data_IF_584256129178
#
_entry.id   IF_584256129178
#
_cell.length_a   1.000
_cell.length_b   1.000
_cell.length_c   1.000
_cell.angle_alpha   90.00
_cell.angle_beta   90.00
_cell.angle_gamma   90.00
#
_symmetry.space_group_name_H-M   'P 1'
#
loop_
_entity.id
_entity.type
_entity.pdbx_description
1 polymer ?
#
# COMPACT_ATOMS: atom_id res chain seq x y z
N UNK A 1 -22.20 22.45 -30.22
CA UNK A 1 -21.14 22.45 -29.47
C UNK A 1 -21.79 21.84 -27.98
N UNK A 2 -21.55 20.63 -27.47
CA UNK A 2 -22.11 19.96 -26.74
C UNK A 2 -20.61 20.23 -25.25
N UNK A 3 -21.46 20.81 -24.51
CA UNK A 3 -20.25 21.45 -23.00
C UNK A 3 -20.03 19.64 -22.46
N UNK A 4 -18.46 19.09 -22.57
CA UNK A 4 -18.15 18.26 -21.81
C UNK A 4 -18.42 18.42 -20.25
N UNK A 5 -18.69 17.78 -19.75
CA UNK A 5 -19.06 17.52 -18.41
C UNK A 5 -17.35 17.69 -18.03
N UNK A 6 -17.07 18.18 -16.76
CA UNK A 6 -16.13 18.03 -16.14
C UNK A 6 -15.87 17.52 -15.67
N UNK A 7 -15.23 16.42 -15.76
CA UNK A 7 -14.83 15.09 -14.80
C UNK A 7 -13.98 15.97 -14.01
N UNK A 8 -14.51 15.35 -12.08
CA UNK A 8 -13.72 16.14 -11.31
C UNK A 8 -12.62 15.22 -10.94
N UNK A 9 -10.92 15.46 -11.53
CA UNK A 9 -10.06 15.36 -11.34
C UNK A 9 -9.91 14.73 -10.04
N UNK A 10 -9.96 13.59 -9.70
CA UNK A 10 -9.81 13.23 -8.19
C UNK A 10 -8.78 13.56 -7.45
N UNK A 11 -7.43 13.93 -8.06
CA UNK A 11 -6.29 14.37 -7.83
C UNK A 11 -6.47 15.60 -6.99
N UNK A 12 -7.65 16.69 -7.62
CA UNK A 12 -7.64 18.09 -6.98
C UNK A 12 -8.95 18.12 -6.92
N UNK A 13 -9.03 17.39 -5.09
CA UNK A 13 -10.48 17.66 -4.11
C UNK A 13 -10.62 19.27 -3.61
N UNK A 14 -11.92 19.39 -4.01
CA UNK A 14 -12.22 20.85 -3.67
C UNK A 14 -12.39 20.90 -2.38
N UNK A 15 -11.55 21.89 -1.83
CA UNK A 15 -11.61 22.90 -0.72
C UNK A 15 -10.64 22.12 0.21
N UNK A 16 -9.68 21.16 -0.18
CA UNK A 16 -8.26 20.66 0.53
C UNK A 16 -7.05 21.22 0.42
N UNK A 17 -7.08 22.09 1.78
CA UNK A 17 -5.65 22.55 1.78
C UNK A 17 -4.03 22.13 1.92
N UNK A 18 -3.84 21.71 0.78
CA UNK A 18 -2.32 20.36 0.97
C UNK A 18 -1.37 21.55 0.70
N UNK A 19 -0.41 21.09 1.69
CA UNK A 19 1.04 21.45 1.65
C UNK A 19 2.26 20.09 1.74
N UNK A 20 3.35 20.77 1.49
CA UNK A 20 4.45 20.04 1.30
C UNK A 20 4.82 19.42 2.64
N UNK A 21 4.85 18.05 3.12
CA UNK A 21 5.15 17.69 4.57
C UNK A 21 6.79 17.71 4.57
N UNK A 22 6.87 17.50 5.86
CA UNK A 22 8.27 17.11 6.41
C UNK A 22 8.06 15.62 7.68
N UNK A 23 8.92 15.18 7.68
CA UNK A 23 9.19 14.26 8.54
C UNK A 23 9.23 14.50 9.31
N UNK A 24 8.90 14.19 10.32
CA UNK A 24 8.94 14.35 12.38
C UNK A 24 10.23 14.63 12.40
N UNK A 25 10.82 15.13 13.27
CA UNK A 25 12.08 15.08 13.79
C UNK A 25 12.16 13.69 15.16
N UNK A 26 12.99 12.99 14.60
CA UNK A 26 12.91 11.61 15.66
C UNK A 26 12.77 10.41 14.69
N UNK A 27 12.34 9.51 14.96
CA UNK A 27 12.54 8.18 14.45
C UNK A 27 12.38 8.12 13.04
N UNK A 28 12.06 8.92 12.62
CA UNK A 28 11.90 8.86 10.80
C UNK A 28 12.20 9.75 10.12
N UNK A 29 13.40 10.29 10.69
CA UNK A 29 14.44 10.89 10.04
C UNK A 29 15.08 10.17 9.14
N UNK A 30 14.86 9.40 8.34
CA UNK A 30 15.42 8.43 6.98
C UNK A 30 15.80 9.43 6.29
N UNK A 31 17.31 9.84 5.58
CA UNK A 31 17.84 10.61 4.99
C UNK A 31 16.92 10.37 3.67
N UNK A 32 15.78 10.82 3.16
CA UNK A 32 14.83 11.20 1.73
C UNK A 32 15.88 12.15 0.89
N UNK A 33 15.21 11.54 -0.37
CA UNK A 33 16.40 12.36 -1.61
C UNK A 33 15.19 13.92 -1.79
N UNK A 34 16.34 14.34 -1.20
CA UNK A 34 15.57 16.23 -0.94
C UNK A 34 15.34 16.62 -2.29
N UNK A 35 15.97 15.86 -3.62
CA UNK A 35 15.78 16.79 -5.28
C UNK A 35 14.63 16.02 -5.57
N UNK A 36 13.70 14.56 -5.23
CA UNK A 36 12.83 14.35 -5.65
C UNK A 36 11.84 14.19 -4.87
N UNK A 37 11.70 14.38 -3.34
CA UNK A 37 10.74 14.15 -1.94
C UNK A 37 10.51 15.16 -1.05
N UNK A 38 12.13 16.44 -0.83
CA UNK A 38 12.51 17.57 -0.49
C UNK A 38 10.58 18.68 -0.59
N UNK A 39 10.57 19.52 0.60
CA UNK A 39 9.67 20.08 0.05
C UNK A 39 9.47 21.11 -1.03
N UNK A 40 10.37 21.69 -1.38
CA UNK A 40 10.11 22.49 -2.72
C UNK A 40 9.72 21.37 -3.81
N UNK A 41 10.30 20.07 -3.72
CA UNK A 41 9.82 18.98 -5.20
C UNK A 41 8.59 19.10 -4.79
N UNK A 42 8.14 18.64 -3.33
CA UNK A 42 6.50 18.14 -3.39
C UNK A 42 5.88 19.43 -3.65
N UNK A 43 6.48 20.81 -3.30
CA UNK A 43 5.13 21.74 -3.71
C UNK A 43 5.06 22.22 -4.86
N UNK A 44 6.27 22.06 -5.98
CA UNK A 44 5.62 22.03 -7.48
C UNK A 44 4.85 20.66 -7.66
N UNK A 45 5.19 19.20 -7.56
CA UNK A 45 4.19 18.52 -7.29
C UNK A 45 2.67 18.65 -6.84
N UNK A 46 2.20 19.20 -6.42
CA UNK A 46 1.24 19.55 -5.45
C UNK A 46 0.92 20.19 -6.99
N UNK A 47 1.08 21.36 -7.10
CA UNK A 47 0.93 22.50 -8.06
C UNK A 47 0.23 21.36 -9.42
N UNK A 48 0.90 20.35 -10.14
CA UNK A 48 0.40 19.89 -10.91
C UNK A 48 -0.29 18.40 -10.55
N UNK A 49 0.16 17.68 -10.30
CA UNK A 49 -0.33 16.14 -9.89
C UNK A 49 -1.36 16.61 -8.01
N UNK A 50 -1.98 17.27 -7.73
CA UNK A 50 -2.95 17.77 -6.53
C UNK A 50 -2.30 16.58 -5.25
N UNK A 51 -3.06 16.18 -4.65
CA UNK A 51 -2.72 15.05 -3.48
C UNK A 51 -1.72 13.88 -3.96
N UNK A 52 -1.74 13.43 -5.42
CA UNK A 52 -0.39 12.50 -5.40
C UNK A 52 0.88 13.46 -5.24
N UNK A 53 0.98 14.58 -5.72
CA UNK A 53 2.25 15.31 -5.62
C UNK A 53 2.85 15.13 -4.04
N UNK A 54 1.72 15.40 -2.99
CA UNK A 54 2.66 15.26 -1.74
C UNK A 54 2.81 13.78 -1.34
N UNK A 55 3.90 13.91 0.08
CA UNK A 55 4.15 13.00 0.56
C UNK A 55 3.42 12.86 1.28
N UNK A 56 2.78 11.54 2.22
CA UNK A 56 2.00 11.51 3.03
C UNK A 56 2.55 10.82 4.57
N UNK A 57 1.82 11.50 5.61
CA UNK A 57 2.92 10.95 6.60
C UNK A 57 3.44 9.83 7.08
N UNK A 58 2.22 9.11 6.27
CA UNK A 58 2.30 7.64 7.27
C UNK A 58 3.16 6.59 5.43
N UNK A 59 3.56 7.48 4.90
CA UNK A 59 4.81 6.90 3.71
C UNK A 59 6.22 7.35 4.48
N UNK A 60 6.22 7.99 5.31
CA UNK A 60 7.67 8.61 6.18
C UNK A 60 7.59 6.90 7.55
N UNK A 61 5.72 6.73 7.66
CA UNK A 61 6.18 4.94 8.74
C UNK A 61 6.41 4.21 7.99
N UNK A 62 6.22 3.95 6.72
CA UNK A 62 6.25 2.77 5.50
C UNK A 62 7.93 2.86 5.85
N UNK A 63 8.33 3.88 5.35
CA UNK A 63 10.07 3.99 4.80
C UNK A 63 10.90 3.48 6.27
N UNK A 64 10.22 3.79 7.24
CA UNK A 64 11.04 3.25 8.62
C UNK A 64 10.95 2.22 8.82
N UNK A 65 9.61 1.37 8.29
CA UNK A 65 9.71 -0.10 8.63
C UNK A 65 10.29 -1.04 7.37
N UNK A 66 10.05 -0.52 6.44
CA UNK A 66 10.73 -1.23 5.13
C UNK A 66 12.79 -0.98 5.56
N UNK A 67 13.03 0.40 5.80
CA UNK A 67 14.74 0.46 6.05
C UNK A 67 15.04 1.02 7.56
N UNK A 68 14.69 0.29 7.79
CA UNK A 68 14.85 0.51 10.02
C UNK A 68 16.41 0.89 10.19
N UNK A 69 16.56 1.97 11.01
CA UNK A 69 17.98 2.20 11.80
C UNK A 69 18.17 0.74 12.08
N UNK A 70 19.46 0.29 12.03
CA UNK A 70 20.08 -1.20 12.97
C UNK A 70 20.11 -1.37 14.19
N UNK A 71 19.13 -0.35 15.16
CA UNK A 71 19.01 -0.54 16.57
C UNK A 71 17.30 -0.66 16.77
N UNK A 72 16.02 -0.32 15.56
CA UNK A 72 15.12 -0.86 15.64
C UNK A 72 15.11 -2.43 15.21
N UNK A 73 14.06 -2.67 15.15
CA UNK A 73 13.43 -4.02 14.78
C UNK A 73 11.77 -3.89 14.77
N UNK A 74 11.35 -4.63 13.92
CA UNK A 74 9.90 -5.05 13.91
C UNK A 74 9.44 -6.18 13.39
N UNK A 75 8.30 -6.54 14.02
CA UNK A 75 7.43 -7.75 13.63
C UNK A 75 6.00 -7.82 13.83
N UNK A 76 5.48 -8.27 12.23
CA UNK A 76 7.05 -8.83 11.78
C UNK A 76 7.62 -7.61 10.93
N UNK A 77 8.46 -8.47 10.28
CA UNK A 77 9.80 -7.34 9.55
C UNK A 77 9.38 -7.37 8.04
N UNK A 78 9.78 -6.63 7.08
CA UNK A 78 8.81 -6.38 6.37
C UNK A 78 9.76 -6.81 5.10
N UNK A 79 11.22 -7.50 5.18
CA UNK A 79 11.32 -8.79 4.43
C UNK A 79 12.17 -9.62 5.25
N UNK A 80 11.62 -10.81 5.26
CA UNK A 80 12.24 -12.09 6.27
C UNK A 80 13.36 -12.26 5.81
N UNK A 81 14.48 -12.11 6.64
CA UNK A 81 15.77 -12.64 5.96
C UNK A 81 16.19 -13.64 5.87
N UNK A 82 15.23 -14.55 6.63
CA UNK A 82 15.40 -16.15 5.97
C UNK A 82 15.30 -16.30 4.36
N UNK A 83 14.61 -15.84 3.86
CA UNK A 83 13.44 -15.59 2.57
C UNK A 83 14.61 -15.25 1.58
N UNK A 84 15.96 -14.76 2.14
CA UNK A 84 17.18 -14.39 1.12
C UNK A 84 17.50 -15.07 -0.31
N UNK A 85 16.78 -16.59 0.12
CA UNK A 85 17.10 -17.21 -1.63
C UNK A 85 16.00 -17.25 -2.59
N UNK A 86 14.57 -16.48 -1.84
CA UNK A 86 13.16 -16.68 -3.07
C UNK A 86 13.39 -15.22 -3.77
N UNK A 87 13.43 -15.17 -4.98
CA UNK A 87 12.81 -13.43 -5.63
C UNK A 87 11.73 -13.04 -5.38
N UNK A 88 11.69 -11.61 -5.16
CA UNK A 88 10.65 -10.98 -4.30
C UNK A 88 10.07 -10.11 -5.45
N UNK A 89 9.01 -10.21 -5.67
CA UNK A 89 7.82 -9.07 -6.24
C UNK A 89 7.16 -8.33 -5.73
N UNK A 90 6.97 -6.88 -5.68
CA UNK A 90 6.06 -6.04 -4.95
C UNK A 90 5.52 -5.54 -5.97
N UNK A 91 3.88 -4.80 -5.62
CA UNK A 91 3.50 -4.08 -6.09
C UNK A 91 3.12 -3.06 -4.96
N UNK A 92 3.43 -1.61 -5.29
CA UNK A 92 2.86 -0.23 -4.78
C UNK A 92 1.71 0.09 -5.04
N UNK A 93 0.50 0.39 -4.75
CA UNK A 93 -0.58 0.63 -4.79
C UNK A 93 -0.38 1.82 -4.57
N UNK A 94 -1.02 3.18 -5.53
CA UNK A 94 -1.68 4.48 -5.15
C UNK A 94 0.15 5.44 -4.75
N UNK A 95 1.22 4.91 -5.66
CA UNK A 95 2.47 5.33 -5.01
C UNK A 95 2.51 6.70 -4.73
N UNK A 96 1.44 7.81 -5.57
CA UNK A 96 1.74 8.79 -5.41
C UNK A 96 3.15 9.72 -6.21
N UNK A 97 3.69 9.92 -5.09
CA UNK A 97 5.38 10.50 -5.71
C UNK A 97 6.45 9.63 -5.48
N UNK A 98 6.09 8.43 -5.15
CA UNK A 98 6.60 7.01 -5.28
C UNK A 98 7.97 7.10 -4.06
N UNK A 99 7.71 7.64 -2.80
CA UNK A 99 9.25 7.90 -1.73
C UNK A 99 8.93 6.33 -1.26
N UNK A 100 8.09 5.82 -1.47
CA UNK A 100 8.11 4.29 -0.34
C UNK A 100 8.83 3.63 -1.79
N UNK A 101 8.14 3.38 -3.31
CA UNK A 101 9.16 2.57 -3.81
C UNK A 101 10.61 3.00 -4.17
N UNK A 102 10.81 4.05 -3.50
CA UNK A 102 12.13 4.40 -3.87
C UNK A 102 13.08 3.89 -2.90
N UNK A 103 12.81 3.50 -1.80
CA UNK A 103 13.06 3.09 -0.62
C UNK A 103 13.08 1.38 -0.56
N UNK A 104 11.46 0.93 -1.64
CA UNK A 104 12.16 -0.55 -1.42
C UNK A 104 13.24 -0.67 -2.42
N UNK A 105 12.91 -0.26 -3.66
CA UNK A 105 13.99 -0.33 -4.66
C UNK A 105 15.21 -0.51 -4.21
N UNK A 106 16.06 0.39 -3.41
CA UNK A 106 17.53 0.17 -2.86
C UNK A 106 17.38 -1.13 -2.24
N UNK A 107 16.38 -1.79 -1.76
CA UNK A 107 16.28 -3.01 -0.80
C UNK A 107 16.39 -4.40 -1.79
N UNK A 108 15.54 -4.23 -2.85
CA UNK A 108 15.57 -5.01 -4.42
C UNK A 108 16.87 -5.30 -4.70
N UNK A 109 17.01 -6.58 -5.60
CA UNK A 109 18.32 -7.25 -6.30
C UNK A 109 17.73 -7.03 -7.60
N UNK A 110 18.46 -6.45 -8.62
CA UNK A 110 18.23 -5.82 -9.98
C UNK A 110 18.46 -7.29 -10.76
N UNK A 111 17.86 -7.51 -12.00
CA UNK A 111 17.68 -9.02 -12.38
C UNK A 111 17.23 -10.33 -11.32
N UNK A 112 16.66 -10.02 -10.61
CA UNK A 112 16.18 -11.28 -9.72
C UNK A 112 14.59 -10.83 -9.27
N UNK A 113 14.68 -9.50 -8.43
CA UNK A 113 13.13 -9.06 -7.95
C UNK A 113 12.64 -8.11 -8.97
N UNK A 114 11.38 -7.79 -8.48
CA UNK A 114 10.55 -7.02 -9.40
C UNK A 114 9.88 -6.09 -8.50
N UNK A 115 9.98 -4.17 -8.85
CA UNK A 115 9.08 -3.27 -8.16
C UNK A 115 8.40 -3.12 -9.54
N UNK A 116 6.76 -3.12 -9.55
CA UNK A 116 5.91 -2.58 -9.72
C UNK A 116 5.31 -1.12 -9.12
N UNK A 117 5.07 -0.44 -9.78
CA UNK A 117 5.08 1.17 -8.92
C UNK A 117 4.03 1.50 -9.50
N UNK A 118 2.32 1.88 -9.16
CA UNK A 118 1.08 1.67 -9.96
C UNK A 118 0.39 3.35 -8.92
N UNK A 119 0.02 4.20 -9.73
CA UNK A 119 -0.96 5.40 -9.47
C UNK A 119 -2.10 5.21 -11.06
N UNK A 120 -2.96 6.72 -10.53
CA UNK A 120 -3.30 7.28 -11.90
C UNK A 120 -2.77 7.24 -13.23
N UNK A 121 -3.34 7.22 -14.50
CA UNK A 121 -2.25 7.51 -15.53
C UNK A 121 -1.50 9.36 -15.56
N UNK A 122 -2.42 10.15 -15.22
CA UNK A 122 -1.89 11.21 -15.14
C UNK A 122 -0.26 11.54 -14.18
N UNK A 123 -0.79 10.43 -12.41
CA UNK A 123 0.74 10.35 -11.87
C UNK A 123 1.79 9.71 -12.34
N UNK A 124 1.31 8.79 -13.15
CA UNK A 124 2.55 8.40 -13.72
C UNK A 124 3.87 8.64 -14.17
N UNK A 125 3.65 10.08 -14.85
CA UNK A 125 4.78 10.91 -15.54
C UNK A 125 5.65 10.97 -13.87
N UNK A 126 5.15 11.45 -13.22
CA UNK A 126 5.59 11.83 -11.93
C UNK A 126 6.61 10.91 -11.03
N UNK A 127 5.91 9.32 -10.94
CA UNK A 127 6.81 8.38 -10.56
C UNK A 127 7.65 8.24 -11.38
N UNK A 128 7.90 8.13 -12.79
CA UNK A 128 8.63 8.13 -13.39
C UNK A 128 10.13 9.13 -13.61
N UNK A 129 9.46 10.34 -13.35
CA UNK A 129 10.77 11.13 -13.27
C UNK A 129 11.44 11.15 -11.58
N UNK A 130 10.55 10.61 -10.56
CA UNK A 130 11.70 10.56 -9.70
C UNK A 130 11.90 9.11 -9.10
N UNK A 131 11.59 8.30 -9.96
CA UNK A 131 12.08 6.84 -9.77
C UNK A 131 13.18 6.41 -10.73
N UNK A 132 13.47 7.48 -11.84
CA UNK A 132 14.60 7.23 -13.00
C UNK A 132 15.70 7.29 -12.80
N UNK A 133 16.61 8.16 -11.17
CA UNK A 133 17.39 7.98 -11.23
C UNK A 133 17.99 6.24 -10.40
N UNK A 134 16.98 5.79 -9.65
CA UNK A 134 17.19 4.21 -9.38
C UNK A 134 17.61 3.18 -10.28
N UNK A 135 17.28 3.60 -11.45
CA UNK A 135 16.73 1.94 -12.27
C UNK A 135 18.36 2.28 -13.36
N UNK A 136 19.11 2.91 -13.18
CA UNK A 136 20.46 2.92 -14.01
C UNK A 136 20.94 2.45 -14.96
N UNK A 137 21.08 1.23 -14.17
CA UNK A 137 22.09 0.19 -14.52
C UNK A 137 21.71 -1.48 -15.03
N UNK A 138 20.32 -1.74 -15.70
CA UNK A 138 20.09 -3.45 -15.69
C UNK A 138 19.41 -3.35 -17.23
N UNK A 139 19.40 -4.84 -17.98
CA UNK A 139 19.25 -4.75 -18.88
C UNK A 139 17.77 -5.41 -18.80
N UNK A 140 17.35 -5.60 -17.31
CA UNK A 140 15.99 -5.47 -17.23
C UNK A 140 15.71 -4.75 -15.95
N UNK A 141 14.80 -3.74 -15.91
CA UNK A 141 14.10 -2.70 -15.47
C UNK A 141 13.69 -3.47 -14.26
N UNK A 142 14.55 -2.95 -12.84
CA UNK A 142 14.26 -3.07 -11.46
C UNK A 142 12.80 -2.82 -11.43
N UNK A 143 12.09 -1.58 -11.43
CA UNK A 143 11.13 -0.42 -11.54
C UNK A 143 10.77 -0.45 -12.90
N UNK A 144 8.90 -1.18 -12.51
CA UNK A 144 7.75 -0.97 -13.75
C UNK A 144 7.03 -0.09 -13.52
N UNK A 145 6.67 1.08 -13.58
CA UNK A 145 5.52 1.55 -13.89
C UNK A 145 4.51 1.52 -14.64
N UNK A 146 3.31 1.24 -14.05
CA UNK A 146 2.19 0.90 -14.52
C UNK A 146 1.06 1.88 -14.00
N UNK A 147 -0.11 2.37 -14.82
CA UNK A 147 -1.10 2.63 -14.28
C UNK A 147 -2.11 1.51 -13.86
N UNK A 148 -2.87 1.91 -12.71
CA UNK A 148 -3.69 1.00 -12.07
C UNK A 148 -5.11 1.93 -10.83
N UNK A 149 -6.24 2.31 -12.01
CA UNK A 149 -7.50 2.94 -11.28
C UNK A 149 -8.36 1.53 -10.50
N UNK A 150 -7.90 2.21 -9.26
CA UNK A 150 -8.97 0.83 -8.04
C UNK A 150 -9.89 0.50 -8.49
N UNK A 151 -9.99 -0.55 -8.23
CA UNK A 151 -11.40 -1.44 -9.55
C UNK A 151 -11.99 -1.81 -10.50
N UNK A 152 -10.89 -0.97 -11.59
CA UNK A 152 -10.79 -1.55 -12.91
C UNK A 152 -10.22 -2.59 -13.43
N UNK A 153 -10.99 -3.50 -14.34
CA UNK A 153 -11.18 -4.61 -14.30
C UNK A 153 -9.71 -5.10 -15.27
N UNK A 154 -9.75 -4.18 -16.09
CA UNK A 154 -9.01 -3.52 -17.93
C UNK A 154 -7.87 -3.32 -17.29
N UNK A 155 -7.16 -2.37 -16.68
CA UNK A 155 -6.33 -1.94 -15.86
C UNK A 155 -5.26 -3.47 -14.78
N UNK A 156 -6.30 -4.02 -14.04
CA UNK A 156 -5.92 -5.60 -13.96
C UNK A 156 -5.46 -6.31 -14.55
N UNK A 157 -6.45 -6.45 -15.74
CA UNK A 157 -5.86 -7.43 -16.68
C UNK A 157 -4.84 -7.18 -17.59
N UNK A 158 -4.72 -6.18 -17.96
CA UNK A 158 -3.21 -5.58 -18.37
C UNK A 158 -2.28 -5.58 -17.31
N UNK A 159 -1.94 -5.96 -16.43
CA UNK A 159 -1.03 -5.99 -15.13
C UNK A 159 -1.32 -7.35 -15.51
N UNK A 160 -1.82 -8.57 -15.62
CA UNK A 160 -1.65 -9.78 -15.61
C UNK A 160 -1.05 -10.53 -16.45
N UNK A 161 -0.76 -9.62 -17.34
CA UNK A 161 -0.27 -10.35 -18.88
C UNK A 161 1.65 -10.53 -18.20
N UNK A 162 1.73 -9.27 -17.31
CA UNK A 162 3.10 -9.93 -16.44
C UNK A 162 3.67 -10.84 -15.11
N UNK A 163 2.30 -11.54 -15.22
CA UNK A 163 2.70 -12.78 -14.33
C UNK A 163 2.25 -14.26 -15.05
N UNK A 164 1.27 -13.68 -16.33
CA UNK A 164 1.00 -15.18 -16.89
C UNK A 164 1.63 -15.13 -18.54
N UNK A 165 1.83 -16.77 -18.26
CA UNK A 165 2.59 -16.83 -19.62
C UNK A 165 1.11 -17.52 -20.97
N UNK A 166 0.61 -15.76 -21.54
CA UNK A 166 -0.09 -15.87 -22.42
C UNK A 166 0.45 -15.71 -23.93
N UNK A 167 1.65 -16.14 -24.14
CA UNK A 167 2.61 -16.76 -25.56
C UNK A 167 3.24 -17.98 -26.22
N UNK A 168 3.25 -18.66 -24.45
CA UNK A 168 4.32 -20.38 -24.80
C UNK A 168 5.84 -19.29 -24.28
N UNK A 169 5.77 -18.01 -23.44
CA UNK A 169 7.27 -18.02 -22.81
C UNK A 169 6.76 -17.78 -21.41
N UNK A 170 7.71 -18.31 -20.88
CA UNK A 170 8.01 -18.37 -19.20
C UNK A 170 8.04 -16.86 -18.78
N UNK A 171 7.08 -16.89 -17.41
CA UNK A 171 6.71 -15.39 -17.42
C UNK A 171 7.39 -14.30 -16.88
N UNK A 172 6.94 -13.31 -17.19
CA UNK A 172 7.93 -11.92 -17.35
C UNK A 172 8.53 -11.92 -15.87
N UNK A 173 7.77 -11.73 -14.36
CA UNK A 173 7.78 -11.53 -13.27
C UNK A 173 6.90 -13.13 -12.73
N UNK A 174 7.71 -13.36 -11.31
CA UNK A 174 7.53 -14.15 -10.17
C UNK A 174 6.20 -13.72 -9.57
N UNK A 175 5.62 -15.06 -9.21
CA UNK A 175 4.34 -14.61 -8.57
C UNK A 175 4.66 -13.18 -7.06
N UNK A 176 3.25 -12.43 -6.82
CA UNK A 176 3.65 -11.48 -6.25
C UNK A 176 3.39 -11.93 -5.17
N UNK A 177 4.48 -11.33 -3.82
CA UNK A 177 4.89 -11.73 -2.76
C UNK A 177 4.68 -10.74 -1.77
N UNK A 178 4.63 -9.30 -2.07
CA UNK A 178 4.43 -8.22 -1.45
C UNK A 178 3.43 -7.63 -1.85
N UNK A 179 2.01 -6.50 -1.19
CA UNK A 179 1.49 -5.85 -1.49
C UNK A 179 1.45 -4.41 -1.17
N UNK A 180 1.79 -3.26 -1.01
CA UNK A 180 2.25 -2.20 -0.50
C UNK A 180 1.31 -0.92 -0.73
N UNK A 181 0.74 -0.96 0.73
CA UNK A 181 -0.65 0.59 0.75
C UNK A 181 0.44 1.34 1.72
N UNK A 182 0.21 2.81 0.58
CA UNK A 182 0.74 3.82 2.37
C UNK A 182 -0.07 4.95 1.94
N UNK A 183 -1.12 4.92 3.05
CA UNK A 183 -1.88 6.12 3.24
C UNK A 183 -3.47 6.26 2.18
N UNK A 184 -3.70 4.81 1.82
CA UNK A 184 -4.52 4.95 1.06
C UNK A 184 -6.61 4.89 1.26
N UNK A 185 -6.44 5.06 2.58
CA UNK A 185 -7.75 4.96 3.06
C UNK A 185 -8.17 6.19 3.30
N UNK A 186 -8.76 7.01 2.88
CA UNK A 186 -9.23 8.15 3.14
C UNK A 186 -10.32 8.86 2.65
N UNK A 187 -11.04 8.44 1.17
CA UNK A 187 -11.98 8.82 0.44
C UNK A 187 -12.94 8.00 0.46
N UNK A 188 -14.06 7.70 0.93
CA UNK A 188 -15.29 6.56 1.51
C UNK A 188 -15.48 5.93 -0.25
N UNK A 189 -15.60 7.00 -1.50
CA UNK A 189 -15.70 6.43 -2.16
C UNK A 189 -14.87 5.30 -3.18
N UNK A 190 -13.90 5.42 -2.68
CA UNK A 190 -12.48 5.00 -3.01
C UNK A 190 -12.16 3.49 -1.48
N UNK A 191 -13.01 3.30 -0.79
CA UNK A 191 -13.25 2.47 -0.18
C UNK A 191 -13.31 0.73 -0.88
N UNK A 192 -14.34 0.86 -1.42
CA UNK A 192 -14.61 -0.29 -2.19
C UNK A 192 -13.92 -0.86 -3.53
N UNK A 193 -13.54 0.10 -3.86
CA UNK A 193 -12.25 0.43 -5.50
C UNK A 193 -11.30 -0.58 -5.05
N UNK A 194 -10.33 -0.19 -4.11
CA UNK A 194 -9.29 -0.34 -2.93
C UNK A 194 -9.22 -1.72 -2.76
N UNK A 195 -10.42 -2.62 -2.28
CA UNK A 195 -10.46 -3.42 -1.31
C UNK A 195 -10.76 -4.56 -2.53
N UNK A 196 -11.56 -3.61 -3.91
CA UNK A 196 -11.65 -5.04 -4.37
C UNK A 196 -10.47 -5.10 -5.44
N UNK A 197 -9.31 -4.43 -5.42
CA UNK A 197 -7.88 -4.31 -6.13
C UNK A 197 -6.89 -4.79 -5.39
N UNK A 198 -7.34 -5.35 -4.20
CA UNK A 198 -6.33 -6.01 -3.09
C UNK A 198 -7.22 -7.65 -3.23
N UNK A 199 -8.36 -7.74 -3.51
CA UNK A 199 -9.08 -9.05 -3.94
C UNK A 199 -8.52 -9.62 -5.02
N UNK A 200 -8.63 -9.07 -6.36
CA UNK A 200 -7.79 -9.92 -7.59
C UNK A 200 -6.27 -9.66 -7.52
N UNK A 201 -5.54 -8.44 -7.03
CA UNK A 201 -4.12 -9.02 -7.31
C UNK A 201 -3.97 -10.15 -5.88
N UNK A 202 -4.45 -10.25 -4.86
CA UNK A 202 -4.31 -11.54 -4.43
C UNK A 202 -5.51 -12.87 -4.88
N UNK A 203 -5.58 -12.98 -5.96
CA UNK A 203 -5.72 -13.96 -6.35
C UNK A 203 -4.92 -14.27 -8.07
N UNK A 204 -5.13 -15.66 -8.24
CA UNK A 204 -4.40 -15.96 -9.75
C UNK A 204 -4.87 -14.70 -10.80
N UNK A 205 -4.03 -14.60 -12.12
CA UNK A 205 -2.80 -14.95 -11.80
C UNK A 205 -1.67 -14.21 -10.80
N UNK A 206 -1.62 -13.40 -10.39
CA UNK A 206 -1.05 -12.54 -9.46
C UNK A 206 -0.49 -13.66 -8.15
N UNK A 207 -1.48 -14.38 -7.37
CA UNK A 207 -0.72 -15.35 -6.06
C UNK A 207 -1.02 -16.32 -6.75
N UNK A 208 -0.54 -17.39 -6.14
CA UNK A 208 -0.75 -19.37 -6.48
C UNK A 208 -1.65 -19.52 -5.29
N UNK A 209 -3.15 -20.05 -5.66
CA UNK A 209 -3.79 -20.50 -5.19
C UNK A 209 -3.17 -21.45 -4.03
N UNK A 210 -2.15 -22.28 -4.43
CA UNK A 210 -1.40 -23.09 -3.34
C UNK A 210 -0.67 -22.64 -2.20
N UNK A 211 -0.02 -21.85 -2.57
CA UNK A 211 1.39 -20.99 -2.18
C UNK A 211 0.78 -20.04 -1.22
N UNK A 212 -0.80 -19.23 -0.89
CA UNK A 212 -1.37 -18.14 -1.00
C UNK A 212 -1.08 -17.70 1.20
N UNK A 213 0.25 -18.69 1.75
CA UNK A 213 0.68 -17.96 2.91
C UNK A 213 2.12 -17.15 2.18
N UNK A 214 2.16 -17.24 0.68
CA UNK A 214 3.99 -16.01 0.97
C UNK A 214 3.01 -14.54 0.58
N UNK A 215 2.38 -14.41 -0.20
CA UNK A 215 1.59 -12.91 -0.52
C UNK A 215 1.53 -12.46 1.15
N UNK A 216 2.09 -11.58 0.92
CA UNK A 216 1.96 -10.08 2.51
C UNK A 216 1.22 -9.03 2.00
N UNK A 217 0.17 -8.10 2.31
CA UNK A 217 -0.35 -7.18 2.48
C UNK A 217 0.38 -6.07 3.44
N UNK A 218 1.19 -5.07 3.24
CA UNK A 218 1.34 -4.02 3.90
C UNK A 218 0.89 -2.54 4.19
N UNK A 219 0.41 -2.06 4.93
CA UNK A 219 -0.49 -0.98 4.92
C UNK A 219 -0.30 -0.15 5.96
N UNK A 220 0.43 0.81 5.56
CA UNK A 220 0.83 2.19 6.55
C UNK A 220 -0.60 3.24 6.64
N UNK A 221 -1.21 3.44 7.69
CA UNK A 221 -2.38 4.32 7.71
C UNK A 221 -2.41 5.81 8.82
N UNK A 222 -2.42 6.35 8.31
CA UNK A 222 -3.04 7.61 9.60
C UNK A 222 -4.54 7.72 9.41
N UNK A 223 -4.63 7.58 10.39
CA UNK A 223 -6.45 7.76 11.04
C UNK A 223 -6.83 9.35 10.37
N UNK A 224 -7.41 9.54 10.13
CA UNK A 224 -8.03 10.91 9.96
C UNK A 224 -9.70 11.48 10.25
N UNK A 225 -10.33 10.70 10.26
CA UNK A 225 -11.58 10.03 10.12
C UNK A 225 -12.22 9.06 10.58
N UNK A 226 -12.10 8.17 11.52
CA UNK A 226 -12.78 7.27 12.08
C UNK A 226 -14.19 6.85 11.53
N UNK A 227 -15.01 7.73 11.34
CA UNK A 227 -16.40 7.10 10.84
C UNK A 227 -16.23 7.33 9.38
N UNK A 228 -15.41 7.51 8.57
CA UNK A 228 -15.29 7.69 7.47
C UNK A 228 -14.49 6.29 6.83
N UNK A 229 -13.80 6.08 7.86
CA UNK A 229 -12.36 5.06 7.66
C UNK A 229 -13.18 3.49 7.85
N UNK A 230 -13.92 3.29 8.97
CA UNK A 230 -14.02 2.08 10.05
C UNK A 230 -14.77 0.92 8.80
N UNK A 231 -15.32 1.78 7.64
CA UNK A 231 -16.40 0.90 6.63
C UNK A 231 -15.33 -0.21 5.81
N UNK A 232 -14.33 0.54 5.55
CA UNK A 232 -12.86 0.15 4.73
C UNK A 232 -12.33 -1.37 5.71
N UNK A 233 -12.39 -0.76 7.05
CA UNK A 233 -11.65 -1.98 7.71
C UNK A 233 -12.52 -2.93 8.33
N UNK A 234 -13.80 -2.99 8.67
CA UNK A 234 -14.53 -3.42 8.80
C UNK A 234 -14.54 -4.88 7.49
N UNK A 235 -15.03 -4.31 6.37
CA UNK A 235 -15.11 -5.23 5.23
C UNK A 235 -13.78 -5.83 5.29
N UNK A 236 -12.59 -5.20 5.30
CA UNK A 236 -11.69 -5.63 4.88
C UNK A 236 -11.11 -6.72 6.07
N UNK A 237 -11.45 -6.85 7.19
CA UNK A 237 -11.31 -8.04 7.77
C UNK A 237 -11.91 -8.99 7.78
N UNK A 238 -13.14 -8.97 7.28
CA UNK A 238 -13.79 -10.54 6.46
C UNK A 238 -12.74 -10.87 5.55
N UNK A 239 -12.28 -10.21 4.69
CA UNK A 239 -11.58 -11.02 3.90
C UNK A 239 -10.01 -11.37 4.06
N UNK A 240 -9.29 -10.62 4.79
CA UNK A 240 -8.16 -10.38 5.31
C UNK A 240 -7.99 -10.77 6.40
N UNK A 241 -7.27 -11.39 7.38
CA UNK A 241 -6.45 -11.33 8.37
C UNK A 241 -5.37 -10.74 8.53
N UNK A 242 -5.31 -9.76 9.77
CA UNK A 242 -3.95 -8.29 9.61
C UNK A 242 -3.94 -8.27 11.02
N UNK A 243 -2.62 -7.93 11.39
CA UNK A 243 -2.02 -7.71 12.67
C UNK A 243 -1.39 -6.68 12.44
N UNK A 244 -1.18 -5.73 13.72
CA UNK A 244 -0.28 -4.62 13.98
C UNK A 244 1.10 -4.68 14.32
N UNK A 245 1.94 -4.19 13.27
CA UNK A 245 3.28 -4.52 13.35
C UNK A 245 3.90 -3.53 14.60
N UNK A 246 4.49 -4.54 15.47
CA UNK A 246 4.97 -4.19 16.78
C UNK A 246 6.52 -4.01 16.83
N UNK A 247 6.78 -2.56 16.98
CA UNK A 247 8.48 -1.99 17.20
C UNK A 247 9.15 -2.20 18.86
N UNK A 248 10.24 -2.48 18.67
CA UNK A 248 11.67 -2.57 19.65
C UNK A 248 12.65 -1.59 19.00
N UNK A 249 12.96 -1.05 20.24
CA UNK A 249 14.25 -0.06 20.03
C UNK A 249 15.31 -0.72 20.87
N UNK A 250 16.01 -0.82 20.63
CA UNK A 250 17.10 -1.68 21.74
C UNK A 250 17.97 -0.72 22.24
N UNK A 251 17.94 0.93 22.04
CA UNK A 251 18.33 1.93 22.84
C UNK A 251 17.62 1.83 24.51
N UNK A 252 16.45 1.62 24.11
CA UNK A 252 16.02 1.85 25.56
C UNK A 252 15.35 0.61 26.38
N UNK A 253 16.25 -0.20 26.29
CA UNK A 253 15.74 -1.82 27.07
C UNK A 253 14.96 -2.46 26.34
N UNK A 254 14.56 -1.97 25.39
CA UNK A 254 13.13 -2.15 24.48
C UNK A 254 12.41 -3.35 24.84
N UNK A 255 11.14 -2.95 25.37
CA UNK A 255 10.00 -3.98 25.27
C UNK A 255 9.40 -3.66 23.57
N UNK A 256 8.63 -4.98 23.76
CA UNK A 256 7.70 -4.76 22.46
C UNK A 256 6.64 -3.91 22.26
N UNK A 257 6.97 -2.56 21.86
CA UNK A 257 5.39 -1.54 21.31
C UNK A 257 4.70 -1.47 20.43
N UNK A 258 3.43 -1.47 20.26
CA UNK A 258 2.53 -1.31 19.26
C UNK A 258 3.14 -0.26 18.32
N UNK A 259 3.42 -0.54 17.38
CA UNK A 259 4.09 1.10 16.10
C UNK A 259 2.92 2.06 16.30
N UNK A 260 3.18 3.60 16.60
CA UNK A 260 2.22 4.55 16.58
C UNK A 260 2.01 5.03 17.72
N UNK A 261 2.49 4.22 19.23
CA UNK A 261 1.74 4.72 20.13
C UNK A 261 2.63 5.81 20.60
N UNK A 262 3.69 6.36 20.19
CA UNK A 262 4.44 7.44 21.30
C UNK A 262 4.46 8.84 20.03
N UNK A 263 3.39 8.51 18.83
CA UNK A 263 3.12 9.65 17.97
C UNK A 263 1.92 10.56 18.15
N UNK A 264 2.08 11.74 17.94
CA UNK A 264 0.67 12.71 18.24
C UNK A 264 -0.17 12.45 17.13
N UNK A 265 0.51 11.76 16.47
CA UNK A 265 -0.98 11.67 15.18
C UNK A 265 -0.86 9.92 15.28
N UNK A 266 -1.77 9.25 15.46
CA UNK A 266 -2.28 7.92 15.43
C UNK A 266 -2.39 7.16 14.05
N UNK A 267 -1.16 6.68 14.12
CA UNK A 267 -0.31 6.31 12.83
C UNK A 267 -0.14 4.48 13.22
N UNK A 268 -0.81 3.48 11.94
CA UNK A 268 -0.68 2.01 12.47
C UNK A 268 -0.13 1.36 10.86
N UNK A 269 0.67 0.84 11.14
CA UNK A 269 1.40 -0.40 10.35
C UNK A 269 0.87 -1.42 10.23
N UNK A 270 -0.33 -2.30 9.69
CA UNK A 270 -0.56 -3.47 9.27
C UNK A 270 0.24 -4.26 8.30
N UNK A 271 0.22 -6.19 8.76
CA UNK A 271 0.41 -7.01 7.86
C UNK A 271 -0.59 -7.21 7.90
N UNK A 272 -1.34 -8.07 6.36
CA UNK A 272 -2.37 -9.04 6.09
C UNK A 272 -2.33 -9.47 5.31
N UNK A 273 -2.87 -10.98 5.25
CA UNK A 273 -3.29 -12.38 4.77
C UNK A 273 -4.33 -12.53 4.27
N UNK A 274 -4.85 -12.87 3.24
CA UNK A 274 -5.70 -13.18 2.58
C UNK A 274 -6.35 -14.29 3.32
N UNK A 275 -7.57 -14.45 3.79
CA UNK A 275 -7.90 -15.45 4.24
C UNK A 275 -8.40 -16.54 3.56
N UNK A 276 -8.04 -17.97 4.55
CA UNK A 276 -7.52 -19.25 3.29
C UNK A 276 -8.82 -18.94 2.82
N UNK A 277 -10.33 -19.48 3.65
CA UNK A 277 -11.54 -19.23 2.62
C UNK A 277 -12.03 -18.59 2.33
N UNK A 278 -11.31 -17.21 2.17
CA UNK A 278 -11.75 -15.82 1.07
C UNK A 278 -12.03 -16.09 -0.13
N UNK A 279 -11.16 -16.86 -0.39
CA UNK A 279 -10.43 -17.71 -2.04
C UNK A 279 -11.75 -18.20 -2.56
N UNK A 280 -12.43 -18.85 -1.99
CA UNK A 280 -13.68 -19.64 -2.33
C UNK A 280 -15.11 -18.58 -2.69
N UNK A 281 -15.40 -17.70 -1.95
CA UNK A 281 -16.06 -16.35 -1.41
C UNK A 281 -16.32 -15.71 -3.03
N UNK A 282 -18.09 -15.89 -2.88
CA UNK A 282 -17.91 -14.98 -4.07
C UNK A 282 -18.05 -13.62 -4.28
N UNK A 283 -17.14 -12.75 -4.88
CA UNK A 283 -16.53 -11.26 -4.49
C UNK A 283 -18.39 -10.71 -5.13
N UNK A 284 -18.96 -9.84 -4.53
CA UNK A 284 -19.73 -9.29 -5.20
C UNK A 284 -19.34 -7.70 -6.35
N UNK A 285 -20.47 -8.00 -7.37
CA UNK A 285 -20.13 -6.66 -8.37
C UNK A 285 -20.16 -5.78 -7.90
N UNK A 286 -21.24 -4.81 -6.93
CA UNK A 286 -20.96 -3.55 -6.84
C UNK A 286 -19.87 -2.99 -5.63
N UNK A 287 -19.59 -2.45 -5.32
CA UNK A 287 -18.70 -1.83 -4.16
C UNK A 287 -19.07 -1.97 -3.11
N UNK A 288 -20.35 -1.26 -3.20
CA UNK A 288 -21.68 -1.16 -2.03
C UNK A 288 -21.23 -2.20 -1.21
N UNK A 289 -21.63 -3.10 -1.96
CA UNK A 289 -21.93 -4.61 -1.37
C UNK A 289 -21.07 -5.08 -0.95
N UNK A 290 -19.66 -4.72 -1.67
CA UNK A 290 -18.15 -5.75 -1.20
C UNK A 290 -17.64 -5.08 0.07
N UNK A 291 -18.22 -3.75 0.45
CA UNK A 291 -17.90 -2.73 1.51
C UNK A 291 -19.15 -3.46 2.89
N UNK A 292 -20.21 -3.56 1.78
CA UNK A 292 -21.16 -3.58 3.35
C UNK A 292 -20.59 -5.43 3.15
N UNK A 293 -19.78 -6.42 3.33
CA UNK A 293 -19.74 -7.36 3.36
C UNK A 293 -20.49 -8.61 2.93
N UNK A 294 -21.08 -8.37 1.98
CA UNK A 294 -22.06 -9.57 1.28
C UNK A 294 -20.87 -10.33 0.28
N UNK A 295 -20.87 -11.65 0.60
CA UNK A 295 -20.54 -13.05 -0.49
C UNK A 295 -19.74 -13.20 1.15
N UNK A 296 -18.84 -12.38 2.04
CA UNK A 296 -17.67 -13.17 2.74
C UNK A 296 -18.73 -14.08 3.69
N UNK A 297 -17.69 -15.05 3.82
CA UNK A 297 -18.38 -15.88 4.21
C UNK A 297 -19.50 -17.00 3.70
N UNK A 298 -19.83 -16.88 2.57
CA UNK A 298 -20.43 -17.87 1.55
C UNK A 298 -21.94 -17.22 1.65
N UNK A 299 -22.33 -15.90 1.94
CA UNK A 299 -23.39 -15.67 2.43
C UNK A 299 -23.58 -13.90 1.88
N UNK A 300 -24.80 -13.95 1.71
CA UNK A 300 -25.72 -13.06 0.79
C UNK A 300 -25.90 -11.82 1.87
N UNK A 301 -25.25 -11.84 3.09
CA UNK A 301 -26.07 -11.26 4.17
C UNK A 301 -24.88 -9.61 4.42
N UNK A 302 -25.01 -8.56 4.54
CA UNK A 302 -24.04 -7.44 5.17
C UNK A 302 -23.80 -7.99 6.32
N UNK A 303 -22.65 -7.11 6.69
CA UNK A 303 -21.88 -8.24 7.76
C UNK A 303 -20.59 -7.20 7.71
N UNK A 304 -20.18 -7.32 9.08
CA UNK A 304 -18.48 -6.47 9.42
C UNK A 304 -17.73 -7.61 10.21
N UNK A 305 -16.27 -7.26 10.16
CA UNK A 305 -15.24 -7.83 11.37
C UNK A 305 -15.17 -6.27 12.08
N UNK A 306 -14.17 -6.86 13.79
CA UNK A 306 -14.27 -6.15 14.44
C UNK A 306 -13.18 -5.80 14.81
N UNK A 307 -12.00 -6.25 14.29
CA UNK A 307 -10.71 -6.88 14.48
C UNK A 307 -10.21 -5.17 14.37
N UNK A 308 -9.84 -4.08 13.69
CA UNK A 308 -9.87 -2.64 13.60
C UNK A 308 -9.97 -2.55 15.22
N UNK A 309 -11.63 -2.46 15.28
CA UNK A 309 -12.14 -1.56 16.55
C UNK A 309 -11.15 -2.16 18.08
N UNK A 310 -11.09 -3.61 17.63
CA UNK A 310 -10.81 -4.20 18.94
C UNK A 310 -8.90 -3.72 19.27
N UNK A 311 -8.63 -3.25 17.71
CA UNK A 311 -7.13 -3.09 17.87
C UNK A 311 -6.84 -1.44 18.13
N UNK A 312 -7.27 -0.56 18.24
CA UNK A 312 -7.96 0.93 18.86
C UNK A 312 -8.25 0.92 20.19
N UNK A 313 -9.15 -0.09 21.04
CA UNK A 313 -9.13 -0.05 22.08
C UNK A 313 -7.51 -0.40 22.91
N UNK A 314 -7.24 -1.89 22.10
CA UNK A 314 -5.57 -1.98 22.84
C UNK A 314 -4.53 -0.68 22.91
N UNK A 315 -4.96 -0.26 21.61
CA UNK A 315 -3.90 0.98 21.93
C UNK A 315 -4.29 2.54 22.88
N UNK A 316 -5.44 2.96 23.30
CA UNK A 316 -6.05 3.62 24.17
C UNK A 316 -5.71 2.96 25.47
N UNK A 317 -5.47 1.64 26.47
CA UNK A 317 -5.50 1.29 27.41
C UNK A 317 -3.70 1.35 27.70
N UNK A 318 -3.21 1.82 27.29
CA UNK A 318 -1.68 1.76 27.79
C UNK A 318 -1.58 3.11 28.78
N UNK A 319 -2.26 3.92 29.00
CA UNK A 319 -2.73 5.08 29.91
C UNK A 319 -2.93 5.21 30.97
N UNK A 320 -3.04 3.93 31.83
CA UNK A 320 -3.57 3.99 33.61
C UNK A 320 -2.34 3.62 34.52
#
# INVERSE_FOLDING_TARGET
>A
MSATRTCNNPNFPENLDIHPSIPSQGIFSNPIDKTSFGSLAQGLAILQYGIAGRVWEAAYAMNLYVDPPHNITFDPPFFDVSRSAEPVTVIELGSGSGLVASTIARLLKAGRDNLIVTDLPEVCPLLEANLRKIDTCAEIPLITVKYLSWGNYEDTTSLASLFSDLQGHTPCFNPLTHIVCSDLVYFPELLGPLLRSLLQLSSPPFAQSSDCQNLSIFISYKVRSLTKETGFWSAFGLWFEFRPVLIKDGTRDGEWGLFGTDLDDTTFLFVAHRRPGSYKWKIPPLDDDLLGGVGAYDSPTRKGDDTFENLLFLSLGEDW
#
